data_IF_418367729330
#
_entry.id   IF_418367729330
#
_cell.length_a   1.000
_cell.length_b   1.000
_cell.length_c   1.000
_cell.angle_alpha   90.00
_cell.angle_beta   90.00
_cell.angle_gamma   90.00
#
_symmetry.space_group_name_H-M   'P 1'
#
loop_
_entity.id
_entity.type
_entity.pdbx_description
1 polymer ?
#
# COMPACT_ATOMS: atom_id res chain seq x y z
N UNK A 1 -12.47 -31.19 3.94
CA UNK A 1 -12.02 -30.62 2.07
C UNK A 1 -12.55 -31.53 1.30
N UNK A 2 -13.52 -30.47 0.55
CA UNK A 2 -14.34 -31.08 -0.51
C UNK A 2 -13.91 -30.76 -1.77
N UNK A 3 -12.93 -31.39 -2.79
CA UNK A 3 -12.35 -31.14 -3.49
C UNK A 3 -13.30 -31.28 -5.03
N UNK A 4 -13.19 -30.41 -5.88
CA UNK A 4 -14.10 -30.20 -7.00
C UNK A 4 -13.15 -28.86 -7.96
N UNK A 5 -13.62 -29.18 -9.32
CA UNK A 5 -13.00 -28.34 -10.19
C UNK A 5 -13.35 -26.76 -10.48
N UNK A 6 -12.80 -25.73 -10.46
CA UNK A 6 -13.15 -24.38 -10.11
C UNK A 6 -14.06 -24.14 -11.11
N UNK A 7 -13.50 -24.69 -12.33
CA UNK A 7 -14.21 -24.45 -14.15
C UNK A 7 -15.16 -24.76 -14.07
N UNK A 8 -15.76 -26.39 -13.95
CA UNK A 8 -16.76 -26.37 -13.98
C UNK A 8 -17.82 -25.81 -12.67
N UNK A 9 -17.36 -26.27 -11.50
CA UNK A 9 -17.88 -25.11 -10.12
C UNK A 9 -18.62 -26.46 -9.42
N UNK A 10 -18.93 -26.04 -8.12
CA UNK A 10 -19.44 -26.95 -7.25
C UNK A 10 -20.58 -27.53 -7.60
N UNK A 11 -20.51 -29.09 -7.68
CA UNK A 11 -21.86 -29.70 -8.23
C UNK A 11 -22.32 -30.89 -6.52
N UNK A 12 -23.60 -30.79 -7.10
CA UNK A 12 -24.43 -31.92 -6.11
C UNK A 12 -23.66 -33.22 -5.41
N UNK A 13 -23.30 -33.71 -6.41
CA UNK A 13 -22.18 -34.79 -5.96
C UNK A 13 -21.27 -34.80 -5.23
N UNK A 14 -20.52 -33.42 -5.15
CA UNK A 14 -19.36 -33.34 -4.31
C UNK A 14 -20.13 -32.71 -3.02
N UNK A 15 -21.22 -32.64 -2.70
CA UNK A 15 -22.30 -31.89 -1.64
C UNK A 15 -22.70 -33.52 -1.09
N UNK A 16 -23.58 -34.16 -2.22
CA UNK A 16 -23.83 -35.39 -1.42
C UNK A 16 -22.87 -36.59 -1.09
N UNK A 17 -21.67 -36.68 -1.75
CA UNK A 17 -20.56 -37.91 -1.29
C UNK A 17 -20.25 -37.13 -0.06
N UNK A 18 -19.82 -35.69 -0.31
CA UNK A 18 -18.58 -35.26 1.48
C UNK A 18 -20.16 -35.51 2.63
N UNK A 19 -21.58 -35.21 2.43
CA UNK A 19 -22.70 -35.32 3.71
C UNK A 19 -22.37 -37.12 3.76
N UNK A 20 -22.65 -37.59 2.97
CA UNK A 20 -22.76 -39.23 3.19
C UNK A 20 -21.39 -39.79 4.22
N UNK A 21 -19.81 -39.37 3.84
CA UNK A 21 -18.72 -39.54 4.30
C UNK A 21 -19.02 -39.26 5.45
N UNK A 22 -19.53 -38.07 5.79
CA UNK A 22 -19.99 -37.44 7.77
C UNK A 22 -20.92 -38.39 8.12
N UNK A 23 -21.84 -38.90 7.74
CA UNK A 23 -22.63 -40.07 8.14
C UNK A 23 -24.18 -38.90 8.76
N UNK A 24 -24.38 -38.05 7.54
CA UNK A 24 -25.32 -37.03 7.94
C UNK A 24 -27.30 -37.57 7.39
N UNK A 25 -27.79 -37.52 8.34
CA UNK A 25 -29.24 -37.61 8.04
C UNK A 25 -29.55 -37.24 6.79
N UNK A 26 -30.22 -38.57 6.44
CA UNK A 26 -30.81 -38.55 5.07
C UNK A 26 -31.64 -37.32 4.53
N UNK A 27 -32.63 -36.41 5.74
CA UNK A 27 -33.34 -35.63 5.86
C UNK A 27 -32.67 -34.31 5.58
N UNK A 28 -31.27 -34.32 5.82
CA UNK A 28 -30.79 -32.95 5.74
C UNK A 28 -29.67 -32.87 4.50
N UNK A 29 -29.30 -33.86 4.08
CA UNK A 29 -28.42 -34.30 2.63
C UNK A 29 -29.45 -33.86 1.25
N UNK A 30 -30.71 -33.78 1.28
CA UNK A 30 -31.59 -33.60 -0.08
C UNK A 30 -31.56 -31.76 0.65
N UNK A 31 -31.75 -31.58 0.92
CA UNK A 31 -32.27 -29.87 0.96
C UNK A 31 -30.69 -29.20 1.04
N UNK A 32 -29.41 -30.02 1.37
CA UNK A 32 -28.54 -29.23 1.33
C UNK A 32 -27.58 -29.27 0.33
N UNK A 33 -27.92 -30.58 -0.57
CA UNK A 33 -27.72 -30.88 -1.82
C UNK A 33 -28.26 -30.16 -2.90
N UNK A 34 -29.21 -29.35 -3.04
CA UNK A 34 -30.17 -28.45 -3.64
C UNK A 34 -29.60 -26.95 -3.60
N UNK A 35 -29.33 -26.68 -2.66
CA UNK A 35 -28.97 -25.18 -2.02
C UNK A 35 -27.44 -25.36 -2.47
N UNK A 36 -26.73 -26.28 -1.17
CA UNK A 36 -25.31 -25.53 -1.38
C UNK A 36 -24.83 -25.41 -3.11
N UNK A 37 -24.55 -26.33 -3.66
CA UNK A 37 -24.06 -26.22 -4.92
C UNK A 37 -24.49 -24.60 -5.54
N UNK A 38 -25.68 -23.53 -5.53
CA UNK A 38 -25.36 -22.55 -5.85
C UNK A 38 -24.71 -21.42 -4.58
N UNK A 39 -24.00 -21.53 -3.76
CA UNK A 39 -23.16 -20.55 -3.45
C UNK A 39 -21.86 -20.64 -4.76
N UNK A 40 -21.48 -21.47 -5.54
CA UNK A 40 -20.43 -21.53 -6.77
C UNK A 40 -21.06 -20.44 -7.31
N UNK A 41 -22.72 -20.37 -7.75
CA UNK A 41 -22.39 -19.14 -8.41
C UNK A 41 -22.55 -17.76 -7.97
N UNK A 42 -23.12 -17.75 -6.38
CA UNK A 42 -22.55 -16.68 -5.66
C UNK A 42 -20.93 -16.31 -5.86
N UNK A 43 -19.80 -17.05 -5.27
CA UNK A 43 -18.68 -16.83 -5.32
C UNK A 43 -18.58 -16.28 -6.79
N UNK A 44 -18.50 -16.91 -7.36
CA UNK A 44 -17.78 -17.45 -9.15
C UNK A 44 -18.64 -15.53 -10.17
N UNK A 45 -19.97 -15.60 -9.87
CA UNK A 45 -20.75 -14.48 -10.61
C UNK A 45 -20.97 -12.91 -9.94
N UNK A 46 -20.10 -12.70 -8.92
CA UNK A 46 -20.32 -11.73 -7.71
C UNK A 46 -19.08 -11.13 -6.79
N UNK A 47 -18.22 -11.78 -7.51
CA UNK A 47 -16.71 -11.31 -6.53
C UNK A 47 -16.35 -11.24 -5.24
N UNK A 48 -17.31 -12.59 -4.89
CA UNK A 48 -17.01 -13.29 -3.22
C UNK A 48 -14.92 -13.36 -3.62
N UNK A 49 -14.38 -13.40 -2.36
CA UNK A 49 -13.41 -13.97 -2.40
C UNK A 49 -13.68 -14.97 -0.94
N UNK A 50 -14.62 -15.51 -0.79
CA UNK A 50 -15.10 -15.52 0.57
C UNK A 50 -16.60 -15.70 0.90
N UNK A 51 -17.20 -17.14 1.33
CA UNK A 51 -18.63 -17.12 1.61
C UNK A 51 -18.52 -18.20 3.15
N UNK A 52 -18.97 -17.65 4.04
CA UNK A 52 -19.08 -18.31 5.13
C UNK A 52 -20.57 -18.49 5.57
N UNK A 53 -21.45 -19.96 6.00
CA UNK A 53 -22.38 -19.59 6.36
C UNK A 53 -22.50 -20.70 8.04
N UNK A 54 -22.68 -20.27 9.15
CA UNK A 54 -22.44 -20.73 10.51
C UNK A 54 -23.37 -20.17 11.80
N UNK A 55 -24.06 -21.01 11.86
CA UNK A 55 -24.80 -22.17 11.63
C UNK A 55 -25.62 -22.09 10.66
N UNK A 56 -26.24 -23.43 10.00
CA UNK A 56 -26.91 -23.60 8.73
C UNK A 56 -28.04 -24.31 9.86
N UNK A 57 -29.25 -24.38 10.07
CA UNK A 57 -30.45 -24.85 10.36
C UNK A 57 -31.36 -24.85 9.11
N UNK A 58 -32.30 -25.97 9.33
CA UNK A 58 -33.24 -27.09 8.78
C UNK A 58 -34.21 -26.10 9.17
N UNK A 59 -35.53 -25.46 8.67
CA UNK A 59 -36.64 -25.12 9.07
C UNK A 59 -37.54 -25.76 7.88
N UNK A 60 -38.76 -25.89 8.67
CA UNK A 60 -39.99 -26.39 7.63
C UNK A 60 -40.21 -25.08 6.52
N UNK A 61 -40.74 -25.19 5.57
CA UNK A 61 -41.30 -24.27 4.69
C UNK A 61 -42.88 -24.12 4.58
N UNK A 62 -43.62 -23.33 4.20
CA UNK A 62 -44.99 -22.98 4.16
C UNK A 62 -45.71 -24.62 3.58
N UNK A 63 -44.75 -25.43 2.79
CA UNK A 63 -44.95 -27.30 2.66
C UNK A 63 -44.94 -28.05 3.80
N UNK A 64 -44.37 -27.59 4.97
CA UNK A 64 -43.63 -28.63 5.67
C UNK A 64 -41.99 -29.07 5.52
N UNK A 65 -41.51 -28.77 3.99
CA UNK A 65 -40.18 -29.23 3.73
C UNK A 65 -39.22 -28.62 4.25
N UNK A 66 -37.95 -28.91 5.30
CA UNK A 66 -37.39 -28.78 5.82
C UNK A 66 -36.35 -27.78 4.11
N UNK A 67 -35.56 -26.79 4.72
CA UNK A 67 -35.05 -26.12 4.04
C UNK A 67 -34.10 -25.50 5.31
N UNK A 68 -32.74 -25.43 4.07
CA UNK A 68 -31.72 -24.80 4.35
C UNK A 68 -31.62 -23.36 5.01
N UNK A 69 -31.24 -22.96 6.29
CA UNK A 69 -31.98 -21.42 6.42
C UNK A 69 -30.38 -20.82 6.95
N UNK A 70 -29.33 -20.12 6.57
CA UNK A 70 -28.28 -19.44 7.29
C UNK A 70 -28.42 -18.38 8.58
N UNK A 71 -28.29 -19.40 9.72
CA UNK A 71 -28.26 -18.24 10.41
C UNK A 71 -27.49 -17.00 10.69
N UNK A 72 -26.11 -17.07 10.21
CA UNK A 72 -25.31 -16.30 10.30
C UNK A 72 -24.71 -16.33 8.52
N UNK A 73 -24.41 -15.28 8.09
CA UNK A 73 -23.40 -15.38 6.39
C UNK A 73 -22.74 -14.34 6.67
N UNK A 74 -21.28 -14.89 6.53
CA UNK A 74 -20.05 -13.77 6.38
C UNK A 74 -19.82 -13.96 5.06
N UNK A 75 -19.18 -12.80 4.96
CA UNK A 75 -18.38 -12.64 2.92
C UNK A 75 -17.69 -11.59 3.05
N UNK A 76 -16.31 -11.63 2.46
CA UNK A 76 -15.75 -11.33 2.45
C UNK A 76 -15.46 -11.09 0.31
N UNK A 77 -15.33 -10.05 0.04
CA UNK A 77 -15.42 -9.77 -1.50
C UNK A 77 -14.02 -9.02 -1.58
N UNK A 78 -13.81 -9.54 -3.28
CA UNK A 78 -12.62 -8.88 -4.29
C UNK A 78 -13.17 -7.58 -5.13
N UNK A 79 -12.68 -6.63 -4.40
CA UNK A 79 -12.93 -4.96 -4.22
C UNK A 79 -12.60 -4.78 -5.55
N UNK A 80 -11.60 -5.26 -6.47
CA UNK A 80 -10.93 -4.69 -7.68
C UNK A 80 -11.61 -5.79 -8.74
N UNK A 81 -12.89 -6.92 -8.41
CA UNK A 81 -13.54 -7.35 -9.28
C UNK A 81 -14.97 -6.29 -9.06
N UNK A 82 -15.86 -5.66 -10.18
CA UNK A 82 -16.93 -4.76 -10.56
C UNK A 82 -18.15 -5.59 -10.00
N UNK A 83 -17.62 -7.11 -10.15
CA UNK A 83 -19.21 -7.80 -10.08
C UNK A 83 -19.75 -7.93 -9.12
N UNK A 84 -19.44 -7.66 -7.51
CA UNK A 84 -19.92 -7.32 -6.66
C UNK A 84 -20.93 -6.02 -6.70
N UNK A 85 -20.70 -4.86 -7.49
CA UNK A 85 -21.31 -4.03 -8.00
C UNK A 85 -23.12 -4.56 -8.38
N UNK A 86 -23.22 -5.39 -8.60
CA UNK A 86 -24.68 -6.15 -8.86
C UNK A 86 -25.52 -6.65 -7.75
N UNK A 87 -25.35 -6.78 -6.41
CA UNK A 87 -25.38 -7.53 -5.35
C UNK A 87 -26.28 -5.93 -4.58
N UNK A 88 -25.77 -4.43 -5.43
CA UNK A 88 -26.30 -3.36 -5.04
C UNK A 88 -26.36 -3.30 -3.21
N UNK A 89 -25.10 -3.58 -2.69
CA UNK A 89 -25.21 -3.63 -1.29
C UNK A 89 -24.73 -1.94 -0.93
N UNK A 90 -25.12 -1.58 0.38
CA UNK A 90 -25.07 -0.35 0.71
C UNK A 90 -23.47 -0.01 0.51
N UNK A 91 -23.13 1.38 0.60
CA UNK A 91 -21.57 1.65 -0.09
C UNK A 91 -20.94 1.79 1.17
N UNK A 92 -21.46 1.87 2.54
CA UNK A 92 -21.21 2.29 4.07
C UNK A 92 -20.56 0.60 4.70
N UNK A 93 -20.74 -0.55 4.04
CA UNK A 93 -20.56 -2.10 4.52
C UNK A 93 -18.90 -1.97 4.02
N UNK A 94 -18.49 -1.38 2.84
CA UNK A 94 -17.39 -1.47 2.47
C UNK A 94 -16.50 -0.09 2.98
N UNK A 95 -17.18 1.05 3.87
CA UNK A 95 -16.68 2.13 3.95
C UNK A 95 -15.10 1.58 5.11
N UNK A 96 -14.18 1.45 4.63
CA UNK A 96 -13.05 1.31 5.67
C UNK A 96 -12.84 2.68 6.27
N UNK A 97 -12.15 2.75 7.77
CA UNK A 97 -11.67 3.93 8.10
C UNK A 97 -10.55 4.36 7.64
N UNK A 98 -10.25 4.72 5.97
CA UNK A 98 -9.87 5.39 5.43
C UNK A 98 -9.36 6.84 6.11
N UNK A 99 -7.85 6.77 6.30
CA UNK A 99 -7.36 7.96 7.17
C UNK A 99 -7.68 9.16 5.20
N UNK A 100 -7.45 10.81 6.03
CA UNK A 100 -7.43 11.71 4.54
C UNK A 100 -6.72 11.42 3.91
N UNK A 101 -5.27 11.68 4.11
CA UNK A 101 -4.44 10.96 3.41
C UNK A 101 -4.65 9.66 2.64
N UNK A 102 -5.16 8.86 2.90
CA UNK A 102 -5.60 7.37 2.64
C UNK A 102 -6.85 7.82 1.01
N UNK A 103 -7.38 8.43 1.93
CA UNK A 103 -9.00 8.44 1.12
C UNK A 103 -8.07 9.75 -0.57
N UNK A 104 -6.96 10.40 -0.52
CA UNK A 104 -6.82 11.43 -1.46
C UNK A 104 -5.93 11.02 -2.09
N UNK A 105 -5.30 9.91 -1.82
CA UNK A 105 -4.70 8.92 -3.15
C UNK A 105 -5.76 8.09 -3.33
N UNK A 106 -6.13 7.56 -3.00
CA UNK A 106 -7.55 6.39 -3.27
C UNK A 106 -8.19 7.13 -4.96
N UNK A 107 -8.38 8.41 -5.01
CA UNK A 107 -8.91 9.31 -5.75
C UNK A 107 -7.85 9.23 -6.73
N UNK A 108 -6.78 8.86 -7.00
CA UNK A 108 -5.68 9.06 -7.78
C UNK A 108 -5.69 7.79 -8.44
N UNK A 109 -6.54 6.68 -7.91
CA UNK A 109 -6.42 5.01 -8.44
C UNK A 109 -6.36 4.88 -9.42
N UNK A 110 -6.12 4.63 -10.71
CA UNK A 110 -6.34 4.31 -12.13
C UNK A 110 -6.11 2.87 -12.64
N UNK A 111 -6.12 2.40 -13.93
CA UNK A 111 -6.07 1.53 -14.13
C UNK A 111 -4.18 0.96 -14.49
N UNK A 112 -3.98 2.48 -14.69
CA UNK A 112 -2.08 2.81 -15.10
C UNK A 112 -1.52 2.98 -13.60
N UNK A 113 -0.29 2.08 -13.39
CA UNK A 113 0.38 1.93 -12.12
C UNK A 113 0.27 1.85 -11.42
N UNK A 114 0.57 1.18 -10.16
CA UNK A 114 0.06 0.78 -8.61
C UNK A 114 0.31 1.99 -7.60
N UNK A 115 -0.45 2.12 -6.44
CA UNK A 115 -0.23 2.96 -5.88
C UNK A 115 -1.37 2.81 -4.52
N UNK A 116 -0.90 1.51 -3.98
CA UNK A 116 -1.31 0.76 -2.85
C UNK A 116 -0.54 1.83 -1.67
N UNK A 117 -1.00 2.74 -1.06
CA UNK A 117 -0.32 3.40 0.22
C UNK A 117 -1.10 3.52 1.14
N UNK A 118 -0.81 2.64 2.62
CA UNK A 118 -1.30 2.85 3.87
C UNK A 118 -0.70 3.70 4.92
N UNK A 119 -1.55 4.67 5.87
CA UNK A 119 -0.55 4.94 6.66
C UNK A 119 -0.62 3.84 8.19
N UNK A 120 0.90 3.46 8.40
CA UNK A 120 1.41 2.29 9.38
C UNK A 120 1.87 3.10 10.51
N UNK A 121 2.52 4.23 11.08
CA UNK A 121 2.66 5.11 12.23
C UNK A 121 2.42 6.38 12.03
N UNK A 122 1.22 7.17 12.37
CA UNK A 122 1.15 8.63 11.96
C UNK A 122 2.01 8.95 12.73
N UNK A 123 3.03 8.77 13.75
CA UNK A 123 4.13 9.25 14.35
C UNK A 123 5.11 8.86 14.25
N UNK A 124 5.78 8.31 12.50
CA UNK A 124 6.95 8.00 12.48
C UNK A 124 7.38 9.25 11.86
N UNK A 125 8.85 8.75 11.77
CA UNK A 125 9.80 10.39 11.16
C UNK A 125 10.44 9.53 9.76
N UNK A 126 10.39 8.24 9.61
CA UNK A 126 10.85 8.02 8.16
C UNK A 126 9.79 8.06 6.93
N UNK A 127 9.45 9.09 5.84
CA UNK A 127 8.34 8.90 4.79
C UNK A 127 9.44 8.09 4.25
N UNK A 128 8.65 7.12 3.49
CA UNK A 128 9.26 5.73 2.74
C UNK A 128 8.37 5.82 1.55
N UNK A 129 8.35 6.59 0.33
CA UNK A 129 7.97 6.00 -1.17
C UNK A 129 8.62 4.90 -1.74
N UNK A 130 7.84 3.62 -1.68
CA UNK A 130 8.41 2.70 -2.13
C UNK A 130 7.84 2.25 -3.84
N UNK A 131 9.51 1.62 -4.24
CA UNK A 131 8.35 0.75 -5.60
C UNK A 131 8.98 -0.65 -5.75
N UNK A 132 7.97 -1.05 -5.73
CA UNK A 132 7.79 -2.75 -5.96
C UNK A 132 7.45 -3.34 -4.63
N UNK A 133 6.43 -3.93 -4.80
CA UNK A 133 5.67 -4.52 -3.19
C UNK A 133 6.77 -5.58 -2.74
N UNK A 134 7.57 -6.45 -3.39
CA UNK A 134 8.55 -6.89 -2.62
C UNK A 134 9.78 -6.17 -1.83
N UNK A 135 10.46 -4.75 -2.53
CA UNK A 135 10.81 -3.65 -2.14
C UNK A 135 10.06 -2.87 -0.78
N UNK A 136 8.47 -2.60 -1.06
CA UNK A 136 7.57 -2.42 0.67
C UNK A 136 7.56 -2.85 1.20
N UNK A 137 7.31 -4.67 0.98
CA UNK A 137 7.74 -5.80 1.86
C UNK A 137 8.71 -5.55 3.76
N UNK A 138 9.97 -5.44 2.35
CA UNK A 138 11.27 -5.71 3.13
C UNK A 138 11.75 -4.29 3.73
N UNK A 139 11.15 -3.28 3.42
CA UNK A 139 11.54 -1.61 3.88
C UNK A 139 10.17 -1.52 5.27
N UNK A 140 9.37 -2.03 5.03
CA UNK A 140 8.26 -1.56 5.94
C UNK A 140 8.33 -2.52 7.26
N UNK A 141 9.10 -3.94 7.06
CA UNK A 141 9.47 -5.28 8.25
C UNK A 141 10.75 -4.33 8.79
N UNK A 142 11.72 -3.97 7.87
CA UNK A 142 13.10 -2.92 8.65
C UNK A 142 12.73 -1.71 9.82
N UNK A 143 12.15 -1.03 8.71
CA UNK A 143 11.80 0.63 9.43
C UNK A 143 10.71 -0.10 10.56
N UNK A 144 9.96 -0.47 10.40
CA UNK A 144 9.11 -0.87 11.70
C UNK A 144 7.99 0.34 12.14
N UNK A 145 8.14 0.85 13.35
CA UNK A 145 7.43 1.67 13.93
C UNK A 145 7.76 2.95 13.18
N UNK A 146 9.45 2.86 12.83
CA UNK A 146 9.79 4.97 12.03
C UNK A 146 9.05 4.96 10.94
N UNK A 147 8.89 4.26 10.30
CA UNK A 147 8.09 4.62 9.04
C UNK A 147 6.79 5.24 8.95
N UNK A 148 6.44 6.16 8.24
CA UNK A 148 5.15 6.97 8.55
C UNK A 148 3.86 5.90 7.41
N UNK A 149 4.28 5.88 6.34
CA UNK A 149 3.56 5.16 5.25
C UNK A 149 4.30 3.42 4.63
N UNK A 150 3.48 2.79 4.42
CA UNK A 150 4.03 1.68 3.60
C UNK A 150 3.05 1.92 2.29
N UNK A 151 3.99 1.63 1.21
CA UNK A 151 3.73 1.96 -0.12
C UNK A 151 4.22 1.30 -1.37
N UNK A 152 3.43 1.31 -2.65
CA UNK A 152 4.07 0.35 -3.42
C UNK A 152 3.61 1.14 -4.58
N UNK A 153 4.42 1.73 -5.14
CA UNK A 153 4.41 3.08 -6.50
C UNK A 153 4.84 2.03 -7.99
N UNK A 154 4.38 0.71 -8.23
CA UNK A 154 4.81 -0.36 -9.09
C UNK A 154 3.89 0.27 -10.38
N UNK A 155 4.61 -0.60 -11.65
CA UNK A 155 3.42 -0.15 -12.78
C UNK A 155 3.94 0.32 -13.99
N UNK A 156 5.04 1.16 -13.81
CA UNK A 156 5.29 2.26 -14.41
C UNK A 156 4.09 3.79 -14.82
N UNK A 157 4.29 4.24 -13.21
CA UNK A 157 3.18 5.47 -13.49
C UNK A 157 3.71 6.58 -14.41
N UNK A 158 3.05 7.40 -14.25
CA UNK A 158 3.17 8.51 -15.71
C UNK A 158 3.56 10.16 -14.87
N UNK A 159 4.15 10.32 -14.84
CA UNK A 159 4.80 11.52 -14.73
C UNK A 159 3.60 12.42 -13.55
N UNK A 160 2.34 12.91 -14.21
CA UNK A 160 1.30 13.54 -13.11
C UNK A 160 0.94 12.75 -12.24
N UNK A 161 0.56 11.32 -12.42
CA UNK A 161 0.82 10.49 -11.35
C UNK A 161 0.96 10.77 -10.24
N UNK A 162 2.25 10.27 -10.61
CA UNK A 162 3.64 10.34 -9.78
C UNK A 162 3.44 11.90 -9.02
N UNK A 163 3.90 12.95 -9.58
CA UNK A 163 3.55 14.33 -9.38
C UNK A 163 2.27 14.48 -8.01
N UNK A 164 1.04 14.20 -8.72
CA UNK A 164 -0.10 14.47 -7.46
C UNK A 164 0.07 13.52 -6.01
N UNK A 165 0.48 12.29 -6.46
CA UNK A 165 0.64 11.49 -5.35
C UNK A 165 1.71 12.07 -4.47
N UNK A 166 2.93 12.03 -5.24
CA UNK A 166 4.27 12.93 -4.48
C UNK A 166 3.64 14.25 -3.36
N UNK A 167 3.07 15.08 -3.81
CA UNK A 167 2.44 16.16 -3.39
C UNK A 167 1.58 16.15 -2.15
N UNK A 168 0.43 14.89 -2.68
CA UNK A 168 -0.41 14.24 -1.54
C UNK A 168 0.84 13.46 0.16
N UNK A 169 1.70 12.81 -0.43
CA UNK A 169 2.67 12.43 0.41
C UNK A 169 3.28 13.76 1.37
N UNK A 170 3.80 14.58 0.51
CA UNK A 170 4.81 15.39 1.09
C UNK A 170 4.04 16.77 1.95
N UNK A 171 2.72 16.84 1.66
CA UNK A 171 1.38 17.19 2.26
C UNK A 171 1.27 17.39 3.85
N UNK A 172 1.10 15.78 4.16
CA UNK A 172 0.91 15.27 5.18
C UNK A 172 1.92 14.83 6.17
N UNK A 173 2.80 14.28 5.59
CA UNK A 173 4.10 13.85 6.49
C UNK A 173 5.72 14.28 6.12
N UNK A 174 5.53 15.41 5.43
CA UNK A 174 7.09 16.00 5.35
C UNK A 174 8.00 16.50 6.23
N UNK A 175 6.58 17.54 6.97
CA UNK A 175 6.54 18.37 8.39
C UNK A 175 7.49 17.48 9.18
N UNK A 176 7.04 16.65 9.27
CA UNK A 176 7.64 15.82 11.13
C UNK A 176 8.70 14.69 9.94
N UNK A 177 8.92 14.70 8.97
CA UNK A 177 9.74 13.86 8.45
C UNK A 177 10.99 14.05 8.75
N UNK A 178 11.84 13.26 9.43
CA UNK A 178 13.14 13.66 9.36
C UNK A 178 14.58 12.61 7.91
N UNK A 179 13.45 11.90 7.34
CA UNK A 179 14.04 11.23 6.22
C UNK A 179 12.96 11.07 5.61
N UNK A 180 13.24 11.34 3.86
CA UNK A 180 12.73 11.14 3.05
C UNK A 180 13.09 9.62 2.48
N UNK A 181 12.58 8.41 2.16
CA UNK A 181 13.16 7.28 1.86
C UNK A 181 12.81 6.95 0.49
N UNK A 182 13.00 7.59 -0.56
CA UNK A 182 12.50 7.05 -1.67
C UNK A 182 13.32 5.86 -2.09
N UNK A 183 13.03 4.30 -2.09
CA UNK A 183 13.63 3.17 -2.51
C UNK A 183 12.74 2.06 -3.53
N UNK A 184 13.28 1.60 -4.04
CA UNK A 184 13.10 0.40 -4.60
C UNK A 184 13.97 -0.69 -5.56
N UNK A 185 13.54 -1.87 -5.95
CA UNK A 185 14.58 -2.67 -6.28
C UNK A 185 14.69 -2.17 -7.72
N UNK A 186 15.09 -2.82 -8.73
CA UNK A 186 16.01 -2.46 -9.98
C UNK A 186 14.50 -2.99 -11.00
N UNK A 187 13.98 -1.49 -11.40
CA UNK A 187 13.18 -1.38 -12.10
C UNK A 187 13.22 -2.16 -13.42
N UNK A 188 11.78 -2.66 -14.22
CA UNK A 188 12.53 -3.78 -15.30
C UNK A 188 12.28 -2.56 -16.51
N UNK A 189 10.70 -2.37 -16.50
CA UNK A 189 9.94 -0.78 -16.87
C UNK A 189 9.67 0.23 -16.55
N UNK A 190 10.03 0.60 -15.51
CA UNK A 190 9.78 2.05 -15.11
C UNK A 190 10.84 3.22 -15.15
N UNK A 191 9.86 4.17 -15.99
CA UNK A 191 11.19 5.51 -16.20
C UNK A 191 11.55 5.81 -14.89
N UNK A 192 12.36 5.70 -14.87
CA UNK A 192 13.01 6.32 -13.70
C UNK A 192 13.67 7.99 -13.44
N UNK A 193 13.65 8.35 -14.74
CA UNK A 193 13.68 9.97 -14.88
C UNK A 193 12.52 10.57 -14.38
N UNK A 194 11.22 9.64 -15.17
CA UNK A 194 9.82 10.41 -15.50
C UNK A 194 9.64 10.53 -13.52
N UNK A 195 9.42 9.46 -13.06
CA UNK A 195 9.13 9.36 -11.86
C UNK A 195 10.05 10.04 -10.47
N UNK A 196 11.18 10.07 -10.96
CA UNK A 196 12.48 11.09 -9.75
C UNK A 196 12.13 12.62 -10.50
N UNK A 197 11.76 13.06 -11.81
CA UNK A 197 11.31 14.38 -12.27
C UNK A 197 9.94 15.04 -11.07
N UNK A 198 9.02 14.19 -11.01
CA UNK A 198 8.00 14.02 -10.49
C UNK A 198 8.02 14.65 -8.84
N UNK A 199 8.47 13.07 -8.73
CA UNK A 199 8.99 13.65 -7.28
C UNK A 199 9.50 15.04 -7.01
N UNK A 200 10.72 15.05 -7.23
CA UNK A 200 11.75 16.14 -7.47
C UNK A 200 10.92 18.08 -7.69
N UNK A 201 9.58 17.41 -8.48
CA UNK A 201 9.06 18.63 -8.99
C UNK A 201 8.17 19.42 -7.86
N UNK A 202 7.03 17.70 -7.32
CA UNK A 202 6.74 18.07 -5.99
C UNK A 202 7.35 18.36 -5.18
N UNK A 203 8.76 17.94 -4.29
CA UNK A 203 9.31 18.55 -3.50
C UNK A 203 9.33 20.16 -3.38
N UNK A 204 9.87 20.42 -4.65
CA UNK A 204 10.12 21.62 -4.89
C UNK A 204 8.97 22.64 -4.43
N UNK A 205 8.26 22.42 -5.24
CA UNK A 205 6.52 23.17 -4.79
C UNK A 205 6.10 22.87 -3.72
N UNK A 206 6.58 21.82 -2.76
CA UNK A 206 6.11 21.81 -1.26
C UNK A 206 7.12 22.59 -0.50
N UNK A 207 8.76 22.74 -0.86
CA UNK A 207 9.49 23.91 -0.04
C UNK A 207 9.07 25.50 -0.37
N UNK A 208 8.01 25.85 -1.75
CA UNK A 208 7.84 26.68 -2.30
C UNK A 208 6.35 27.36 -1.92
N UNK A 209 5.43 26.34 -1.24
CA UNK A 209 4.53 26.71 -0.21
C UNK A 209 4.16 26.57 0.97
N UNK A 210 5.56 25.72 1.84
CA UNK A 210 5.61 25.53 3.06
C UNK A 210 6.68 26.05 3.90
N UNK A 211 7.84 26.52 2.99
CA UNK A 211 8.81 27.17 3.29
C UNK A 211 10.14 25.91 3.15
N UNK A 212 11.52 26.04 3.50
CA UNK A 212 12.58 25.37 4.04
C UNK A 212 11.59 24.18 5.40
N UNK A 213 12.61 22.76 5.53
CA UNK A 213 12.05 22.29 6.12
C UNK A 213 13.23 21.00 6.24
N UNK A 214 13.52 20.78 7.47
CA UNK A 214 14.70 20.24 7.67
C UNK A 214 14.56 18.94 7.61
N UNK A 215 15.42 18.31 6.43
CA UNK A 215 14.92 17.02 6.04
C UNK A 215 16.17 16.42 5.30
N UNK A 216 16.55 14.94 5.70
CA UNK A 216 17.71 14.15 4.72
C UNK A 216 16.74 12.99 4.10
N UNK A 217 17.30 13.35 2.40
CA UNK A 217 17.07 12.34 1.55
C UNK A 217 18.04 11.06 1.13
N UNK A 218 17.43 9.90 1.49
CA UNK A 218 17.98 8.94 0.86
C UNK A 218 17.35 7.93 -0.02
N UNK A 219 18.07 7.90 -1.15
CA UNK A 219 17.54 7.34 -2.21
C UNK A 219 18.36 6.02 -2.62
N UNK A 220 17.55 5.04 -3.09
CA UNK A 220 18.42 3.56 -3.90
C UNK A 220 17.22 3.26 -4.95
N UNK A 221 17.73 3.25 -5.96
CA UNK A 221 17.01 2.74 -6.94
C UNK A 221 17.75 2.40 -8.07
N UNK A 222 17.42 1.80 -9.04
CA UNK A 222 17.27 0.86 -10.16
C UNK A 222 16.60 0.44 -11.54
N UNK A 223 16.92 1.06 -12.90
CA UNK A 223 16.07 0.61 -13.59
C UNK A 223 16.66 1.82 -15.02
N UNK A 224 15.39 2.10 -15.78
CA UNK A 224 16.03 2.75 -16.82
C UNK A 224 15.76 3.68 -16.99
N UNK A 225 16.70 5.05 -17.42
CA UNK A 225 17.31 6.41 -17.33
C UNK A 225 17.12 6.57 -16.12
N UNK A 226 17.97 5.76 -15.12
CA UNK A 226 18.22 5.86 -13.72
C UNK A 226 19.23 7.36 -13.61
N UNK A 227 20.34 7.18 -14.44
CA UNK A 227 21.63 8.19 -14.70
C UNK A 227 21.03 10.03 -14.78
N UNK A 228 19.56 9.66 -15.36
CA UNK A 228 19.51 11.11 -16.03
C UNK A 228 18.19 11.78 -14.69
N UNK A 229 17.61 10.39 -14.04
CA UNK A 229 17.02 11.00 -13.13
C UNK A 229 17.42 11.19 -11.64
N UNK A 230 18.97 10.37 -11.53
CA UNK A 230 19.44 10.84 -10.32
C UNK A 230 19.58 12.15 -10.45
N UNK A 231 20.59 12.71 -11.78
CA UNK A 231 20.84 13.53 -11.57
C UNK A 231 19.92 15.10 -11.47
N UNK A 232 18.69 14.75 -12.09
CA UNK A 232 18.18 15.52 -11.57
C UNK A 232 17.05 16.30 -10.86
N UNK A 233 17.08 14.98 -9.62
CA UNK A 233 16.95 14.85 -7.95
C UNK A 233 18.11 15.64 -7.43
N UNK A 234 19.06 15.30 -7.71
CA UNK A 234 20.14 15.70 -6.94
C UNK A 234 20.64 17.64 -7.59
N UNK A 235 20.56 17.83 -8.53
CA UNK A 235 20.06 19.34 -8.52
C UNK A 235 18.97 19.77 -8.30
N UNK A 236 18.21 19.03 -7.96
CA UNK A 236 16.88 19.69 -7.23
C UNK A 236 17.23 19.57 -5.79
N UNK A 237 17.94 18.59 -5.18
CA UNK A 237 18.21 18.49 -3.68
C UNK A 237 19.21 19.57 -3.40
N UNK A 238 20.39 20.08 -4.16
CA UNK A 238 21.43 20.94 -4.38
C UNK A 238 21.12 22.34 -4.13
N UNK A 239 19.70 22.80 -5.11
CA UNK A 239 19.07 23.77 -4.73
C UNK A 239 18.60 24.15 -3.78
N UNK A 240 17.61 23.38 -3.23
CA UNK A 240 17.13 22.93 -1.84
C UNK A 240 18.09 23.05 -0.86
N UNK A 241 18.82 22.72 -0.80
CA UNK A 241 20.22 22.83 0.07
C UNK A 241 20.21 21.46 1.30
N UNK A 242 19.25 20.90 0.40
CA UNK A 242 19.14 19.33 1.25
C UNK A 242 20.33 18.41 1.20
N UNK A 243 20.56 18.14 2.31
CA UNK A 243 21.74 16.82 2.33
C UNK A 243 20.72 15.94 2.10
N UNK A 244 21.68 14.93 1.25
CA UNK A 244 21.44 13.59 0.43
C UNK A 244 22.32 12.56 0.30
N UNK A 245 22.07 11.27 0.36
CA UNK A 245 22.79 10.21 -0.01
C UNK A 245 21.89 9.07 -1.26
N UNK A 246 22.90 8.78 -2.19
CA UNK A 246 22.09 8.26 -3.21
C UNK A 246 22.93 6.69 -3.45
N UNK A 247 22.54 5.85 -3.83
CA UNK A 247 22.70 4.82 -3.88
C UNK A 247 22.17 4.18 -5.47
N UNK A 248 23.01 3.33 -6.06
CA UNK A 248 22.63 2.88 -7.36
C UNK A 248 22.27 1.40 -6.94
N UNK A 249 21.72 0.15 -8.35
CA UNK A 249 21.77 -1.03 -8.22
C UNK A 249 22.63 -1.52 -7.93
N UNK A 250 23.19 -1.56 -7.50
CA UNK A 250 24.69 -2.26 -7.32
C UNK A 250 25.08 -2.04 -5.11
N UNK A 251 24.67 -1.52 -4.77
CA UNK A 251 23.94 -1.46 -3.09
C UNK A 251 22.71 -2.49 -2.69
N UNK A 252 23.21 -3.54 -1.87
CA UNK A 252 22.04 -4.37 -0.95
C UNK A 252 20.77 -3.85 -0.75
N UNK A 253 20.01 -3.90 -1.06
CA UNK A 253 18.89 -3.01 -0.61
C UNK A 253 18.18 -2.57 0.97
N UNK A 254 18.87 -3.71 1.69
CA UNK A 254 18.97 -3.87 3.33
C UNK A 254 20.10 -2.83 3.81
N UNK A 255 21.16 -2.88 3.06
CA UNK A 255 22.15 -1.82 3.58
C UNK A 255 22.04 -0.20 3.19
N UNK A 256 20.66 -0.16 2.35
CA UNK A 256 20.29 1.36 2.33
C UNK A 256 19.46 1.93 2.85
N UNK A 257 18.62 0.38 3.38
CA UNK A 257 17.29 0.72 4.77
C UNK A 257 18.40 1.22 6.10
N UNK A 258 19.17 0.53 6.77
CA UNK A 258 19.99 0.20 7.40
C UNK A 258 20.83 1.60 7.66
N UNK A 259 21.13 2.42 6.75
CA UNK A 259 21.67 3.73 6.48
C UNK A 259 20.94 4.73 6.41
N UNK A 260 19.16 4.52 6.11
CA UNK A 260 18.39 5.26 6.42
C UNK A 260 17.96 5.40 7.69
N UNK A 261 17.87 4.53 8.45
CA UNK A 261 17.53 4.42 9.95
C UNK A 261 18.75 5.02 10.84
N UNK A 262 19.88 4.83 10.40
CA UNK A 262 21.34 5.77 11.08
C UNK A 262 21.12 7.36 11.05
N UNK A 263 20.59 7.29 9.52
CA UNK A 263 20.22 8.85 9.31
C UNK A 263 19.17 9.19 10.18
N UNK A 264 18.24 8.87 10.14
CA UNK A 264 16.94 8.85 11.66
C UNK A 264 17.27 9.26 12.72
N UNK A 265 18.20 8.25 13.14
CA UNK A 265 18.91 8.51 14.47
C UNK A 265 19.35 10.02 14.59
N UNK A 266 20.60 10.12 13.80
CA UNK A 266 20.99 11.43 13.78
C UNK A 266 20.74 12.28 13.63
N UNK A 267 19.67 12.55 13.04
CA UNK A 267 18.38 13.79 12.85
C UNK A 267 17.65 13.89 14.56
N UNK A 268 17.49 12.41 15.02
CA UNK A 268 16.26 13.18 16.43
C UNK A 268 17.53 13.58 17.31
N UNK A 269 18.90 12.61 17.27
CA UNK A 269 20.28 13.46 18.25
C UNK A 269 20.55 14.77 17.90
N UNK A 270 20.05 15.73 16.91
CA UNK A 270 20.32 17.32 16.71
C UNK A 270 20.37 17.22 15.60
N UNK A 271 20.59 16.30 14.63
CA UNK A 271 20.77 16.48 13.46
C UNK A 271 19.87 17.33 12.20
N UNK A 272 18.47 17.55 12.73
CA UNK A 272 17.38 17.76 12.35
C UNK A 272 17.88 19.51 12.56
N UNK A 273 17.96 20.20 13.90
CA UNK A 273 18.71 21.15 13.92
C UNK A 273 19.23 22.13 13.20
N UNK A 274 20.50 20.88 13.03
CA UNK A 274 21.94 21.29 12.46
C UNK A 274 21.17 21.46 10.77
N UNK A 275 20.55 21.30 10.26
CA UNK A 275 19.72 21.10 8.88
C UNK A 275 18.76 22.63 8.69
N UNK A 276 18.32 22.44 9.70
CA UNK A 276 17.60 24.05 9.90
C UNK A 276 18.13 24.60 9.97
N UNK A 277 19.04 25.29 10.94
CA UNK A 277 20.29 26.53 11.11
C UNK A 277 20.41 26.76 9.64
N UNK A 278 21.13 25.43 8.87
CA UNK A 278 21.68 25.47 7.68
C UNK A 278 20.68 26.10 6.48
N UNK A 279 19.78 25.82 6.39
CA UNK A 279 18.58 26.04 5.60
C UNK A 279 18.34 27.36 5.92
N UNK A 280 18.06 28.18 7.09
CA UNK A 280 17.87 29.42 7.58
C UNK A 280 18.66 30.17 7.25
N UNK A 281 20.05 29.73 7.21
CA UNK A 281 21.79 30.64 6.79
C UNK A 281 21.94 30.93 8.35
N UNK A 282 21.78 30.64 8.93
CA UNK A 282 22.16 30.99 10.56
C UNK A 282 23.39 29.63 10.53
N UNK A 283 24.00 29.67 9.94
CA UNK A 283 25.77 29.48 10.32
C UNK A 283 26.38 30.31 11.12
N UNK A 284 26.66 30.32 12.43
CA UNK A 284 27.82 31.19 13.30
C UNK A 284 29.15 31.70 12.67
N UNK A 285 29.40 32.99 12.55
CA UNK A 285 30.66 33.28 12.61
C UNK A 285 31.45 32.88 13.86
N UNK A 286 31.10 31.91 14.78
CA UNK A 286 31.70 31.39 16.12
C UNK A 286 32.57 30.70 15.88
N UNK A 287 33.91 31.15 15.16
CA UNK A 287 35.17 30.14 14.88
C UNK A 287 36.07 30.98 14.94
N UNK A 288 36.22 32.31 14.82
CA UNK A 288 37.24 33.33 15.26
C UNK A 288 36.89 34.19 16.52
N UNK A 289 37.27 33.38 17.57
CA UNK A 289 37.77 34.45 18.72
C UNK A 289 37.58 33.34 20.13
N UNK A 290 38.78 32.64 20.46
CA UNK A 290 39.22 32.77 21.33
C UNK A 290 41.02 32.24 21.19
N UNK A 291 42.08 32.80 22.05
CA UNK A 291 43.25 33.05 21.75
C UNK A 291 43.46 31.68 21.74
#
# INVERSE_FOLDING_TARGET
VVPFDPLTGLKSYHIANALEELNAPKEIISPLVQNLPKLWTLYNNYGFSLIELNPIRMMPNAAGRLVPVACDFKATFDIDDPAWKRLELPPHLFASDYSEFEQEINQLRTYQGQSDVFVINPHGTITAPTFGGGANALVTELLGERATISSDFGGNPPYEKMFQISKIVFKYWLKQSNVLFIIGGKANNTDIYQTFRAMADALREYFQENGPTPLFVVIGRGGPNLVKGMAYMKDTLDRLKLPYRMFGHDSAMSEVVNYAIKVDDWMRQGGRKLIEEKLLGKTEESAQATV
#
